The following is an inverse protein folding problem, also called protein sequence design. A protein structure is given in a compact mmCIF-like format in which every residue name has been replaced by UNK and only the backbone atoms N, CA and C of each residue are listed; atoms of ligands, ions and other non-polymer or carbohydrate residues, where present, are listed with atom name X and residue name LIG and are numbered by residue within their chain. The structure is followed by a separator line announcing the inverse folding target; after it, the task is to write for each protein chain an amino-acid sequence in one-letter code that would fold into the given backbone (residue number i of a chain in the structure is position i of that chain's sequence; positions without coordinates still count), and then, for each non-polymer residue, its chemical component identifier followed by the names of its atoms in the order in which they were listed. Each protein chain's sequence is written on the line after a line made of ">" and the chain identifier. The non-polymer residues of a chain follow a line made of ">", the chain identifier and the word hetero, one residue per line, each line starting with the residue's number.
data_IF_290660672840
#
_entry.id   IF_290660672840
#
_cell.length_a   1.000
_cell.length_b   1.000
_cell.length_c   1.000
_cell.angle_alpha   90.00
_cell.angle_beta   90.00
_cell.angle_gamma   90.00
#
_symmetry.space_group_name_H-M   'P 1'
#
loop_
_entity.id
_entity.type
_entity.pdbx_description
1 polymer ?
#
# COMPACT_ATOMS: atom_id res chain seq x y z
N UNK A 1 15.61 -29.58 -13.81
CA UNK A 1 15.30 -28.38 -13.26
C UNK A 1 14.24 -27.90 -14.51
N UNK A 2 14.02 -26.77 -14.25
CA UNK A 2 12.70 -26.00 -14.74
C UNK A 2 12.71 -24.56 -13.93
N UNK A 3 12.56 -23.75 -14.86
CA UNK A 3 12.21 -22.27 -15.50
C UNK A 3 11.12 -22.24 -14.39
N UNK A 4 11.49 -21.21 -13.08
CA UNK A 4 10.60 -20.35 -12.72
C UNK A 4 9.26 -19.25 -13.39
N UNK A 5 8.15 -19.95 -12.64
CA UNK A 5 6.90 -19.24 -13.49
C UNK A 5 6.79 -17.56 -12.92
N UNK A 6 8.01 -17.05 -12.46
CA UNK A 6 7.55 -15.99 -11.80
C UNK A 6 8.65 -14.54 -12.04
N UNK A 7 9.59 -15.45 -13.47
CA UNK A 7 10.38 -14.94 -14.15
C UNK A 7 10.15 -14.06 -15.16
N UNK A 8 10.43 -13.01 -15.75
CA UNK A 8 9.97 -11.57 -16.55
C UNK A 8 11.52 -11.58 -17.16
N UNK A 9 11.59 -10.89 -18.41
CA UNK A 9 12.42 -10.42 -19.28
C UNK A 9 12.13 -9.40 -19.81
N UNK A 10 13.25 -8.14 -19.67
CA UNK A 10 12.45 -6.83 -20.62
C UNK A 10 14.24 -6.54 -21.10
N UNK A 11 13.83 -5.48 -21.81
CA UNK A 11 14.88 -5.37 -22.72
C UNK A 11 15.03 -3.58 -22.61
N UNK A 12 16.30 -3.18 -22.46
CA UNK A 12 16.57 -1.48 -22.17
C UNK A 12 16.78 -1.12 -23.66
N UNK A 13 16.53 0.14 -23.93
CA UNK A 13 16.80 1.13 -25.53
C UNK A 13 18.52 0.93 -25.49
N UNK A 14 19.76 0.87 -24.30
CA UNK A 14 20.70 0.74 -24.51
C UNK A 14 21.02 -0.83 -25.17
N UNK A 15 20.67 -1.87 -24.69
CA UNK A 15 20.78 -3.29 -25.28
C UNK A 15 21.14 -4.10 -24.03
N UNK A 16 20.61 -3.58 -23.05
CA UNK A 16 20.94 -4.06 -21.58
C UNK A 16 19.30 -4.95 -21.30
N UNK A 17 19.83 -6.26 -20.89
CA UNK A 17 18.21 -7.04 -21.02
C UNK A 17 18.53 -7.37 -19.21
N UNK A 18 17.04 -7.03 -18.50
CA UNK A 18 16.77 -7.57 -17.36
C UNK A 18 15.98 -8.40 -17.20
N UNK A 19 16.50 -9.14 -16.20
CA UNK A 19 15.84 -10.89 -15.36
C UNK A 19 15.30 -10.39 -14.38
N UNK A 20 13.89 -10.23 -14.43
CA UNK A 20 13.70 -9.72 -12.93
C UNK A 20 12.47 -11.23 -12.50
N UNK A 21 13.00 -11.81 -11.26
CA UNK A 21 12.08 -12.88 -10.33
C UNK A 21 10.75 -12.22 -9.16
N UNK A 22 9.74 -12.12 -9.48
CA UNK A 22 9.50 -11.60 -8.79
C UNK A 22 8.39 -12.43 -7.35
N UNK A 23 9.19 -13.46 -7.44
CA UNK A 23 8.74 -14.47 -5.62
C UNK A 23 10.19 -13.85 -5.38
N UNK A 24 11.23 -14.50 -6.01
CA UNK A 24 12.36 -13.85 -5.02
C UNK A 24 12.88 -12.85 -4.81
N UNK A 25 12.64 -11.95 -6.02
CA UNK A 25 12.46 -10.20 -6.28
C UNK A 25 14.40 -10.10 -6.72
N UNK A 26 14.56 -11.03 -7.05
CA UNK A 26 15.86 -10.77 -7.70
C UNK A 26 15.86 -10.17 -9.02
N UNK A 27 16.81 -9.65 -9.47
CA UNK A 27 16.85 -8.40 -10.82
C UNK A 27 18.46 -9.29 -11.23
N UNK A 28 18.42 -9.72 -12.38
CA UNK A 28 19.40 -9.81 -13.13
C UNK A 28 19.69 -8.90 -14.26
N UNK A 29 21.05 -8.11 -14.62
CA UNK A 29 21.28 -7.50 -15.48
C UNK A 29 22.51 -7.39 -16.20
N UNK A 30 21.93 -8.11 -17.66
CA UNK A 30 22.44 -8.86 -18.66
C UNK A 30 22.89 -8.24 -19.72
N UNK A 31 24.39 -7.80 -20.28
CA UNK A 31 24.08 -7.92 -22.08
C UNK A 31 23.70 -9.10 -22.69
N UNK A 32 23.37 -8.36 -24.23
CA UNK A 32 22.20 -9.55 -25.09
C UNK A 32 23.18 -10.59 -25.48
N UNK A 33 24.02 -10.95 -25.73
CA UNK A 33 24.72 -12.19 -25.49
C UNK A 33 24.70 -12.89 -24.48
N UNK A 34 24.70 -12.50 -23.09
CA UNK A 34 24.33 -13.50 -22.00
C UNK A 34 23.24 -13.91 -21.29
N UNK A 35 21.92 -12.59 -22.40
CA UNK A 35 21.11 -13.06 -22.57
C UNK A 35 20.14 -14.00 -23.41
N UNK A 36 20.65 -14.20 -24.58
CA UNK A 36 20.66 -15.05 -25.06
C UNK A 36 21.28 -16.38 -24.29
N UNK A 37 22.50 -16.63 -24.11
CA UNK A 37 22.99 -17.78 -23.01
C UNK A 37 21.51 -17.81 -22.12
N UNK A 38 20.81 -16.71 -21.19
CA UNK A 38 20.30 -17.40 -20.37
C UNK A 38 19.20 -17.72 -20.81
N UNK A 39 18.18 -17.76 -22.11
CA UNK A 39 17.15 -18.12 -22.90
C UNK A 39 17.68 -19.46 -23.01
N UNK A 40 18.78 -19.83 -23.54
CA UNK A 40 18.89 -20.89 -23.82
C UNK A 40 19.06 -21.92 -22.64
N UNK A 41 19.49 -21.61 -21.52
CA UNK A 41 20.08 -22.45 -20.30
C UNK A 41 18.03 -22.58 -20.22
N UNK A 42 17.22 -21.77 -19.87
CA UNK A 42 15.67 -21.89 -19.15
C UNK A 42 15.06 -22.48 -20.12
N UNK A 43 15.49 -22.57 -21.61
CA UNK A 43 14.84 -23.33 -22.89
C UNK A 43 14.78 -24.73 -22.37
N UNK A 44 16.35 -25.17 -22.41
CA UNK A 44 16.98 -26.72 -21.98
C UNK A 44 17.94 -26.76 -20.47
N UNK A 45 16.87 -26.61 -19.29
CA UNK A 45 17.45 -26.39 -18.24
C UNK A 45 18.24 -27.85 -17.58
N UNK A 46 17.94 -28.90 -18.27
CA UNK A 46 18.30 -29.98 -17.40
C UNK A 46 19.69 -30.47 -18.62
N UNK A 47 19.48 -29.42 -19.39
CA UNK A 47 21.30 -29.52 -20.40
C UNK A 47 22.28 -29.19 -19.89
N UNK A 48 23.80 -29.81 -19.69
CA UNK A 48 24.84 -29.19 -18.79
C UNK A 48 25.34 -27.70 -20.08
N UNK A 49 25.60 -26.49 -19.48
CA UNK A 49 25.83 -25.32 -21.09
C UNK A 49 27.75 -25.92 -21.29
N UNK A 50 27.70 -26.28 -22.43
CA UNK A 50 29.43 -26.05 -23.02
C UNK A 50 29.82 -24.37 -22.28
N UNK A 51 31.16 -24.51 -21.20
CA UNK A 51 32.07 -23.47 -21.36
C UNK A 51 31.73 -22.99 -20.62
N UNK A 52 32.83 -22.34 -19.38
CA UNK A 52 33.25 -21.80 -18.29
C UNK A 52 31.95 -21.19 -18.09
N UNK A 53 31.65 -19.83 -18.92
CA UNK A 53 30.94 -18.72 -18.59
C UNK A 53 28.97 -19.28 -18.24
N UNK A 54 28.51 -20.48 -19.40
CA UNK A 54 27.59 -20.81 -19.51
C UNK A 54 27.48 -21.41 -18.44
N UNK A 55 28.11 -22.28 -17.94
CA UNK A 55 28.08 -23.21 -16.81
C UNK A 55 27.75 -21.84 -15.42
N UNK A 56 28.87 -21.01 -15.30
CA UNK A 56 28.70 -19.73 -14.60
C UNK A 56 27.05 -18.96 -14.12
N UNK A 57 27.00 -18.81 -15.35
CA UNK A 57 25.26 -18.33 -15.39
C UNK A 57 24.60 -19.27 -15.47
N UNK A 58 24.34 -20.12 -15.18
CA UNK A 58 23.36 -21.24 -15.15
C UNK A 58 23.29 -21.45 -13.54
N UNK A 59 24.88 -21.59 -12.82
CA UNK A 59 24.45 -21.01 -11.35
C UNK A 59 24.12 -19.89 -11.04
N UNK A 60 24.47 -19.00 -11.39
CA UNK A 60 24.08 -17.53 -10.92
C UNK A 60 22.05 -17.55 -11.14
N UNK A 61 21.66 -18.20 -12.26
CA UNK A 61 20.20 -18.46 -12.62
C UNK A 61 19.55 -19.21 -11.46
N UNK A 62 20.42 -20.34 -11.05
CA UNK A 62 19.23 -21.04 -9.90
C UNK A 62 19.69 -20.36 -8.65
N UNK A 63 20.82 -19.78 -8.68
CA UNK A 63 20.94 -19.23 -7.31
C UNK A 63 19.93 -17.91 -6.61
N UNK A 64 19.92 -17.29 -8.16
CA UNK A 64 18.60 -16.21 -7.61
C UNK A 64 17.19 -16.45 -8.29
N UNK A 65 16.92 -18.17 -8.16
CA UNK A 65 15.21 -18.45 -8.30
C UNK A 65 14.91 -18.18 -9.90
N UNK A 66 15.71 -17.86 -10.98
CA UNK A 66 15.46 -17.91 -12.33
C UNK A 66 15.22 -19.58 -12.82
N UNK A 67 15.93 -20.81 -12.09
CA UNK A 67 15.66 -22.24 -12.59
C UNK A 67 15.98 -22.74 -10.89
N UNK A 68 14.77 -23.33 -10.81
CA UNK A 68 14.15 -24.35 -9.11
C UNK A 68 14.44 -25.60 -10.25
N UNK A 69 14.34 -26.52 -8.39
CA UNK A 69 14.14 -28.29 -8.86
C UNK A 69 12.58 -28.41 -9.29
N UNK A 70 12.58 -29.37 -10.34
CA UNK A 70 11.23 -29.97 -11.04
C UNK A 70 10.13 -30.15 -10.01
N UNK A 71 10.54 -30.50 -8.37
CA UNK A 71 9.96 -31.21 -7.22
C UNK A 71 9.62 -29.90 -6.61
N UNK A 72 9.52 -28.79 -7.06
CA UNK A 72 8.90 -27.49 -6.47
C UNK A 72 8.05 -26.63 -7.00
N UNK A 73 7.08 -26.79 -6.23
CA UNK A 73 5.48 -26.07 -6.58
C UNK A 73 5.62 -24.64 -6.17
N UNK A 74 6.08 -23.72 -6.61
CA UNK A 74 5.57 -22.72 -6.47
C UNK A 74 4.62 -21.88 -6.24
N UNK A 75 3.26 -22.42 -6.72
CA UNK A 75 2.36 -21.95 -6.24
C UNK A 75 1.28 -22.36 -5.02
N UNK A 76 1.65 -23.78 -4.77
CA UNK A 76 1.71 -24.58 -3.47
C UNK A 76 2.75 -23.63 -2.36
N UNK A 77 3.58 -23.18 -2.60
CA UNK A 77 4.56 -22.48 -1.37
C UNK A 77 3.84 -21.29 -1.62
N UNK A 78 3.16 -20.46 -2.27
CA UNK A 78 2.51 -18.97 -1.93
C UNK A 78 1.29 -19.61 -1.23
N UNK A 79 0.66 -19.64 -1.54
CA UNK A 79 -0.65 -20.60 -1.23
C UNK A 79 -0.38 -21.33 -0.07
N UNK A 80 0.53 -21.77 0.80
CA UNK A 80 0.79 -22.37 1.76
C UNK A 80 1.63 -20.94 2.96
N UNK A 81 2.04 -20.21 2.18
CA UNK A 81 2.85 -19.13 3.08
C UNK A 81 1.69 -18.25 3.09
N UNK A 82 0.41 -17.54 2.57
CA UNK A 82 -0.56 -16.99 2.37
C UNK A 82 -1.43 -17.74 3.69
N UNK A 83 -1.80 -18.64 3.49
CA UNK A 83 -2.58 -19.85 4.55
C UNK A 83 -1.99 -19.40 5.67
N UNK A 84 -0.63 -19.20 5.85
CA UNK A 84 0.10 -19.17 7.66
C UNK A 84 -0.11 -17.52 7.98
N UNK A 85 0.10 -16.98 6.88
CA UNK A 85 -0.32 -15.49 7.27
C UNK A 85 -1.67 -14.53 7.62
N UNK A 86 -2.63 -15.75 6.84
CA UNK A 86 -4.00 -15.51 7.05
C UNK A 86 -4.56 -15.75 8.46
N UNK A 87 -3.94 -17.05 8.47
CA UNK A 87 -4.54 -17.27 10.02
C UNK A 87 -3.33 -17.73 11.32
N UNK A 88 -2.53 -17.04 11.24
CA UNK A 88 -1.83 -16.22 12.49
C UNK A 88 -2.27 -15.96 13.32
N UNK A 89 -2.12 -16.19 14.81
CA UNK A 89 -2.67 -15.71 16.25
C UNK A 89 -1.59 -14.69 16.84
N UNK A 90 -0.41 -14.42 16.77
CA UNK A 90 0.66 -13.68 17.13
C UNK A 90 0.80 -12.61 16.84
N UNK A 91 0.04 -12.02 15.94
CA UNK A 91 -0.04 -11.03 15.48
C UNK A 91 -1.55 -10.16 15.19
N UNK A 92 -1.83 -9.51 16.24
CA UNK A 92 -3.12 -8.95 16.79
C UNK A 92 -3.55 -7.64 15.55
N UNK A 93 -4.18 -7.33 14.36
CA UNK A 93 -4.22 -5.80 13.65
C UNK A 93 -5.57 -5.66 14.13
N UNK A 94 -5.38 -4.10 14.72
CA UNK A 94 -6.70 -3.37 14.75
C UNK A 94 -6.46 -1.78 13.93
N UNK A 95 -7.93 -1.81 13.33
CA UNK A 95 -8.04 -0.20 12.84
C UNK A 95 -9.00 0.13 13.51
N UNK A 96 -8.80 1.32 14.70
CA UNK A 96 -10.16 1.81 15.55
C UNK A 96 -10.17 3.34 14.94
N UNK A 97 -11.51 3.11 14.93
CA UNK A 97 -12.12 4.34 14.51
C UNK A 97 -12.57 5.33 15.75
N UNK A 98 -12.30 6.42 16.05
CA UNK A 98 -12.67 7.26 17.71
C UNK A 98 -13.88 7.83 17.05
N UNK A 99 -14.03 7.95 16.31
CA UNK A 99 -15.50 9.08 15.67
C UNK A 99 -15.64 8.43 14.08
N UNK A 100 -16.50 8.45 13.83
CA UNK A 100 -17.13 8.65 11.99
C UNK A 100 -17.68 10.87 11.84
N UNK A 101 -16.97 11.20 12.74
CA UNK A 101 -17.16 13.02 12.68
C UNK A 101 -15.75 13.24 11.90
N UNK A 102 -15.83 14.04 11.48
CA UNK A 102 -14.80 15.09 10.57
C UNK A 102 -14.93 16.55 10.59
N UNK A 103 -13.96 17.32 10.57
CA UNK A 103 -14.06 18.59 10.30
C UNK A 103 -13.53 19.25 8.87
N UNK A 104 -13.70 18.21 8.12
CA UNK A 104 -13.48 18.44 6.59
C UNK A 104 -14.65 17.72 5.67
N UNK A 105 -15.47 18.32 5.02
CA UNK A 105 -16.03 17.68 3.41
C UNK A 105 -15.53 17.46 2.20
N UNK A 106 -14.44 16.62 2.19
CA UNK A 106 -14.07 15.80 1.21
C UNK A 106 -15.14 15.22 0.06
N UNK A 107 -15.46 15.43 -1.25
CA UNK A 107 -15.93 15.47 -2.10
C UNK A 107 -16.27 13.75 -2.43
N UNK A 108 -15.26 13.00 -2.66
CA UNK A 108 -14.61 11.39 -2.86
C UNK A 108 -14.77 10.69 -1.53
N UNK A 109 -15.24 11.34 -0.22
CA UNK A 109 -15.26 10.64 0.85
C UNK A 109 -16.18 9.59 0.84
N UNK A 110 -16.15 8.40 1.37
CA UNK A 110 -16.71 7.14 1.43
C UNK A 110 -17.27 6.65 2.60
N UNK A 111 -16.64 7.58 3.64
CA UNK A 111 -17.13 7.76 4.96
C UNK A 111 -18.63 8.38 5.42
N UNK A 112 -19.38 7.48 6.30
CA UNK A 112 -20.47 8.29 7.12
C UNK A 112 -20.02 9.49 8.03
N UNK A 113 -20.77 10.62 7.99
CA UNK A 113 -20.48 11.94 8.69
C UNK A 113 -20.96 11.32 9.83
N UNK A 114 -22.00 10.97 9.78
CA UNK A 114 -23.36 10.97 11.13
C UNK A 114 -22.49 10.08 12.49
N UNK A 115 -21.45 9.84 12.79
CA UNK A 115 -21.30 9.03 13.59
C UNK A 115 -20.48 9.54 15.00
N UNK A 116 -21.57 8.59 15.96
CA UNK A 116 -20.96 9.26 17.13
C UNK A 116 -19.46 9.28 17.64
N UNK A 117 -19.35 9.62 18.94
CA UNK A 117 -17.91 9.13 19.52
C UNK A 117 -17.70 7.93 20.54
N UNK A 118 -16.73 7.01 20.06
CA UNK A 118 -16.12 6.05 20.74
C UNK A 118 -16.78 6.19 22.49
N UNK A 119 -17.73 5.59 22.80
CA UNK A 119 -18.32 5.37 24.63
C UNK A 119 -17.34 4.83 25.04
N UNK A 120 -16.99 5.16 26.03
CA UNK A 120 -16.53 4.41 27.67
C UNK A 120 -16.06 3.26 27.45
N UNK A 121 -17.96 2.85 27.42
CA UNK A 121 -18.64 1.26 27.48
C UNK A 121 -17.82 0.88 25.91
N UNK A 122 -17.26 0.64 25.14
CA UNK A 122 -16.83 0.34 24.04
C UNK A 122 -15.30 0.25 24.10
N UNK A 123 -14.57 1.88 24.80
CA UNK A 123 -13.21 1.62 24.74
C UNK A 123 -12.97 0.25 25.65
N UNK A 124 -14.05 0.37 26.70
CA UNK A 124 -13.45 -1.13 27.61
C UNK A 124 -13.67 -2.46 27.34
N UNK A 125 -14.60 -2.40 26.40
CA UNK A 125 -14.64 -3.74 25.65
C UNK A 125 -13.69 -3.84 24.72
N UNK A 126 -13.50 -3.23 24.03
CA UNK A 126 -11.80 -3.18 23.17
C UNK A 126 -10.47 -3.52 24.01
N UNK A 127 -10.20 -2.61 24.87
CA UNK A 127 -9.29 -2.99 26.20
C UNK A 127 -9.62 -4.62 26.54
N UNK A 128 -10.77 -5.00 26.54
CA UNK A 128 -10.65 -6.18 27.31
C UNK A 128 -10.51 -7.39 25.86
N UNK A 129 -10.78 -7.28 24.41
CA UNK A 129 -10.52 -7.80 23.52
C UNK A 129 -9.21 -7.98 23.29
N UNK A 130 -8.26 -6.94 23.22
CA UNK A 130 -6.48 -6.82 23.54
C UNK A 130 -6.29 -7.61 24.03
N UNK A 131 -6.64 -7.62 25.70
CA UNK A 131 -6.04 -8.03 26.76
C UNK A 131 -6.23 -10.03 26.34
N UNK A 132 -7.50 -10.19 25.57
CA UNK A 132 -7.88 -11.30 25.17
C UNK A 132 -6.82 -12.03 24.33
N UNK A 133 -6.53 -10.99 23.46
CA UNK A 133 -6.48 -11.64 22.07
C UNK A 133 -4.75 -11.27 21.76
N UNK A 134 -4.31 -10.54 22.46
CA UNK A 134 -2.95 -10.26 22.48
C UNK A 134 -2.27 -11.85 22.80
N UNK A 135 -1.31 -12.18 22.34
CA UNK A 135 -0.38 -13.43 22.62
C UNK A 135 0.73 -12.82 23.35
N UNK A 136 1.30 -14.09 24.28
CA UNK A 136 2.97 -13.42 24.95
C UNK A 136 3.83 -13.61 23.69
N UNK A 137 4.26 -12.79 23.69
CA UNK A 137 5.76 -12.23 22.97
C UNK A 137 5.36 -12.27 21.22
N UNK A 138 3.94 -12.13 21.39
CA UNK A 138 3.02 -11.61 20.32
C UNK A 138 3.43 -9.50 20.02
N UNK A 139 2.22 -9.36 19.23
CA UNK A 139 2.43 -8.00 18.51
C UNK A 139 1.00 -7.43 18.68
N UNK A 140 0.83 -6.27 19.13
CA UNK A 140 0.10 -5.52 18.18
C UNK A 140 -0.28 -4.04 17.60
N UNK A 141 -0.49 -4.08 16.25
CA UNK A 141 -0.29 -3.14 15.36
C UNK A 141 -1.78 -2.18 15.46
N UNK A 142 -1.21 -1.05 15.54
CA UNK A 142 -2.99 -0.14 15.76
C UNK A 142 -3.16 1.03 14.63
N UNK A 143 -4.12 1.09 13.60
CA UNK A 143 -4.32 2.01 12.80
C UNK A 143 -5.24 3.30 13.21
N UNK A 144 -5.03 4.11 13.47
CA UNK A 144 -6.52 5.02 14.34
C UNK A 144 -6.93 6.00 12.81
N UNK A 145 -7.85 5.64 12.64
CA UNK A 145 -8.58 6.13 11.67
C UNK A 145 -9.67 6.77 11.99
N UNK A 146 -11.07 6.59 10.97
CA UNK A 146 -12.41 7.55 10.94
C UNK A 146 -12.34 8.48 10.00
N UNK A 147 -13.89 9.22 10.48
CA UNK A 147 -13.70 10.68 9.97
C UNK A 147 -12.51 11.42 10.78
N UNK A 148 -12.26 12.26 11.18
CA UNK A 148 -10.73 12.79 11.56
C UNK A 148 -10.29 12.51 12.71
N UNK A 149 -9.52 11.30 13.37
CA UNK A 149 -9.40 10.38 14.72
C UNK A 149 -8.82 12.13 15.50
N UNK A 150 -8.24 12.83 15.06
CA UNK A 150 -7.25 13.99 15.85
C UNK A 150 -8.56 14.83 16.40
N UNK A 151 -9.91 14.79 16.19
CA UNK A 151 -11.27 15.31 17.10
C UNK A 151 -11.12 14.09 18.07
N UNK A 152 -10.55 13.07 18.55
CA UNK A 152 -11.04 12.75 19.60
C UNK A 152 -9.40 11.77 20.20
N UNK A 153 -8.65 12.98 20.19
CA UNK A 153 -6.81 12.58 20.70
C UNK A 153 -6.86 12.00 22.01
N UNK A 154 -7.88 12.21 23.12
CA UNK A 154 -8.19 11.97 24.49
C UNK A 154 -8.19 10.57 24.24
N UNK A 155 -8.81 10.08 23.57
CA UNK A 155 -9.72 8.32 23.20
C UNK A 155 -8.25 7.48 22.60
N UNK A 156 -7.46 7.97 21.88
CA UNK A 156 -6.16 7.97 21.10
C UNK A 156 -5.12 7.39 23.00
N UNK A 157 -5.02 8.58 22.95
CA UNK A 157 -4.14 8.48 24.85
C UNK A 157 -4.45 7.28 25.35
N UNK A 158 -5.74 7.27 25.66
CA UNK A 158 -6.56 6.23 27.20
C UNK A 158 -6.26 5.21 26.06
N UNK A 159 -6.04 4.67 24.99
CA UNK A 159 -6.44 3.63 24.20
C UNK A 159 -5.07 3.00 24.07
N UNK A 160 -4.49 3.86 23.70
CA UNK A 160 -2.92 3.16 23.52
C UNK A 160 -2.02 3.31 24.94
N UNK A 161 -2.10 4.20 25.43
CA UNK A 161 -1.29 4.04 27.34
C UNK A 161 -2.29 2.27 27.57
N UNK A 162 -3.28 2.42 27.92
CA UNK A 162 -3.91 0.66 27.93
C UNK A 162 -3.26 -0.23 27.11
N UNK A 163 -3.29 -0.19 25.93
CA UNK A 163 -2.65 -1.45 24.88
C UNK A 163 -1.07 -1.49 25.15
N UNK A 164 -0.45 -0.23 25.50
CA UNK A 164 1.18 -0.42 25.70
C UNK A 164 1.22 -0.98 27.33
N UNK A 165 0.46 -0.71 28.58
CA UNK A 165 0.43 -1.35 29.91
C UNK A 165 0.02 -3.08 29.50
N UNK A 166 -0.95 -3.11 28.68
CA UNK A 166 -0.83 -4.70 28.79
C UNK A 166 0.37 -5.46 27.55
N UNK A 167 0.83 -4.68 26.22
CA UNK A 167 1.93 -5.67 25.23
C UNK A 167 2.80 -5.66 26.35
N UNK A 168 3.47 -4.62 27.52
CA UNK A 168 4.75 -4.98 28.27
C UNK A 168 4.00 -5.83 29.10
N UNK A 169 3.57 -5.84 29.99
CA UNK A 169 3.04 -7.13 30.76
C UNK A 169 2.43 -8.66 29.97
N UNK A 170 2.78 -8.69 28.69
CA UNK A 170 2.99 -9.75 27.76
C UNK A 170 4.13 -10.20 27.03
N UNK A 171 5.24 -8.96 27.29
CA UNK A 171 6.11 -8.84 26.24
C UNK A 171 6.10 -9.08 24.98
N UNK A 172 4.89 -8.14 24.55
CA UNK A 172 4.44 -8.34 23.17
C UNK A 172 4.86 -6.51 23.03
N UNK A 173 5.09 -6.66 21.31
CA UNK A 173 5.09 -5.54 20.49
C UNK A 173 4.31 -4.87 20.52
N UNK A 174 4.70 -3.67 20.66
CA UNK A 174 3.17 -2.40 20.40
C UNK A 174 3.66 -1.26 19.28
N UNK A 175 2.83 -1.50 18.25
CA UNK A 175 3.44 -0.22 17.19
C UNK A 175 1.84 0.50 16.86
N UNK A 176 1.82 1.65 16.15
CA UNK A 176 0.78 1.87 16.03
C UNK A 176 0.96 3.16 14.89
N UNK A 177 -0.24 3.74 13.76
CA UNK A 177 -0.01 4.75 12.64
C UNK A 177 -1.37 5.46 12.92
N UNK A 178 -1.54 6.66 12.06
CA UNK A 178 -2.77 7.06 12.07
C UNK A 178 -2.84 7.52 10.86
N UNK A 179 -4.14 7.84 10.40
CA UNK A 179 -4.63 8.29 8.67
C UNK A 179 -5.03 9.51 9.24
N UNK A 180 -4.80 10.31 9.23
CA UNK A 180 -5.52 12.17 9.50
C UNK A 180 -5.72 12.64 7.98
N UNK A 181 -6.88 13.76 8.17
CA UNK A 181 -6.04 14.92 7.11
C UNK A 181 -5.41 15.98 7.33
N UNK A 182 -5.05 16.17 8.64
CA UNK A 182 -3.51 17.07 8.85
C UNK A 182 -3.87 18.02 10.01
N UNK A 183 -5.49 18.73 9.67
CA UNK A 183 -5.98 20.20 9.93
C UNK A 183 -5.50 20.19 11.02
N UNK A 184 -5.17 18.81 12.55
CA UNK A 184 -4.91 19.03 13.75
C UNK A 184 -3.53 18.70 13.63
N UNK A 185 -2.62 18.17 12.63
CA UNK A 185 -1.81 17.67 13.25
C UNK A 185 -0.34 18.68 13.75
N UNK A 186 -0.73 19.62 14.65
CA UNK A 186 0.23 20.57 14.74
C UNK A 186 1.98 20.37 15.48
N UNK A 187 2.36 20.83 15.71
CA UNK A 187 3.91 20.55 16.11
C UNK A 187 3.24 19.90 17.67
N UNK A 188 2.52 19.82 18.44
CA UNK A 188 2.59 19.56 19.82
C UNK A 188 1.94 18.50 19.73
N UNK A 189 0.56 17.80 18.89
CA UNK A 189 -0.12 16.98 18.43
C UNK A 189 1.18 16.06 17.96
N UNK A 190 1.98 16.17 17.55
CA UNK A 190 2.89 15.02 16.68
C UNK A 190 3.97 14.52 17.71
N UNK A 191 4.17 15.32 18.71
CA UNK A 191 4.98 15.31 19.80
C UNK A 191 4.08 13.98 20.81
N UNK A 192 2.80 14.47 20.90
CA UNK A 192 1.87 13.79 21.53
C UNK A 192 1.79 12.24 21.15
N UNK A 193 1.47 12.07 20.04
CA UNK A 193 1.36 10.73 18.92
C UNK A 193 2.68 10.67 19.24
N UNK A 194 3.65 10.64 18.97
CA UNK A 194 5.33 9.97 19.29
C UNK A 194 5.35 9.19 20.70
N UNK A 195 4.94 9.88 21.68
CA UNK A 195 5.12 9.22 22.90
C UNK A 195 4.34 8.10 22.82
N UNK A 196 2.83 7.95 22.38
CA UNK A 196 1.74 7.08 22.44
C UNK A 196 2.38 6.14 21.40
N UNK A 197 3.63 5.90 20.60
CA UNK A 197 4.54 5.19 19.53
C UNK A 197 3.44 4.87 18.56
N UNK A 198 2.94 5.96 17.84
CA UNK A 198 2.54 5.95 16.78
C UNK A 198 3.60 6.43 15.90
N UNK A 199 4.06 5.28 14.97
CA UNK A 199 5.51 5.38 14.15
C UNK A 199 5.78 6.28 13.08
N UNK A 200 4.11 6.17 11.92
CA UNK A 200 4.18 7.31 11.06
C UNK A 200 2.82 7.76 10.85
N UNK A 201 2.82 9.22 10.51
CA UNK A 201 1.50 9.66 10.18
C UNK A 201 0.86 9.24 8.42
N UNK A 202 -0.07 8.96 7.88
CA UNK A 202 -0.57 9.40 6.66
C UNK A 202 -1.33 10.48 6.89
N UNK A 203 -1.09 11.62 6.21
CA UNK A 203 -1.55 13.27 5.73
C UNK A 203 -1.78 13.01 4.17
N UNK A 204 -3.07 14.01 3.86
CA UNK A 204 -3.50 13.81 2.57
C UNK A 204 -3.45 15.36 1.86
N UNK A 205 -3.00 15.53 0.80
CA UNK A 205 -2.67 17.19 0.13
C UNK A 205 -3.11 16.98 -1.68
N UNK A 206 -4.48 17.28 -1.82
CA UNK A 206 -4.81 16.71 -3.35
C UNK A 206 -4.50 17.76 -4.47
N UNK A 207 -3.38 18.40 -3.74
CA UNK A 207 -3.06 19.61 -4.94
C UNK A 207 -3.22 20.96 -4.70
N UNK A 208 -2.74 21.60 -5.47
CA UNK A 208 -2.12 23.20 -4.63
C UNK A 208 -3.49 24.00 -4.09
N UNK A 209 -3.39 25.14 -3.60
CA UNK A 209 -4.60 25.47 -2.80
C UNK A 209 -5.89 25.93 -3.13
N UNK A 210 -6.26 26.10 -4.64
CA UNK A 210 -7.45 26.45 -4.93
C UNK A 210 -7.96 25.09 -5.64
N UNK A 211 -7.49 23.84 -5.82
CA UNK A 211 -7.77 22.52 -6.25
C UNK A 211 -7.90 21.64 -4.66
N UNK A 212 -7.07 22.20 -3.79
CA UNK A 212 -7.01 20.96 -3.13
C UNK A 212 -8.35 21.49 -1.97
N UNK A 213 -8.73 22.79 -1.62
CA UNK A 213 -10.03 23.42 -1.11
C UNK A 213 -11.41 23.16 -1.55
N UNK A 214 -10.94 22.95 -2.83
CA UNK A 214 -12.27 22.78 -3.76
C UNK A 214 -12.72 21.54 -3.72
N UNK A 215 -11.89 20.47 -3.34
CA UNK A 215 -11.86 19.27 -3.05
C UNK A 215 -12.21 18.53 -1.27
N UNK A 216 -11.26 19.70 -0.53
CA UNK A 216 -11.36 19.09 0.52
C UNK A 216 -12.10 20.43 1.40
N UNK A 217 -12.76 20.88 1.13
CA UNK A 217 -13.72 22.29 2.12
C UNK A 217 -13.49 21.16 3.67
N UNK A 218 -13.39 22.73 4.43
CA UNK A 218 -13.84 22.57 5.46
C UNK A 218 -15.02 21.98 6.22
N UNK A 219 -15.78 22.01 7.04
CA UNK A 219 -17.26 21.94 7.68
C UNK A 219 -17.82 22.86 7.35
N UNK A 220 -17.25 24.10 7.44
CA UNK A 220 -17.50 25.69 7.37
C UNK A 220 -17.46 25.99 6.58
N UNK A 221 -17.08 24.80 5.52
CA UNK A 221 -17.35 26.09 3.56
C UNK A 221 -15.83 26.53 3.20
N UNK A 222 -15.14 26.95 4.73
CA UNK A 222 -13.79 27.54 4.43
C UNK A 222 -12.48 26.10 3.25
N UNK A 223 -11.40 26.42 3.25
CA UNK A 223 -10.13 26.33 2.98
C UNK A 223 -9.63 25.45 3.69
N UNK A 224 -8.42 24.50 3.98
CA UNK A 224 -7.82 23.83 4.74
C UNK A 224 -6.77 23.65 4.34
N UNK A 225 -6.12 23.83 2.84
CA UNK A 225 -4.69 23.54 2.46
C UNK A 225 -3.74 24.49 3.14
N UNK A 226 -3.92 25.95 3.38
CA UNK A 226 -2.82 26.64 4.27
C UNK A 226 -2.34 25.86 5.86
N UNK A 227 -3.88 25.50 6.25
CA UNK A 227 -3.68 24.81 7.71
C UNK A 227 -2.64 23.54 7.90
N UNK A 228 -3.32 22.58 6.89
CA UNK A 228 -2.51 21.10 6.23
C UNK A 228 -0.99 21.62 6.17
N UNK A 229 -0.74 22.42 5.29
CA UNK A 229 0.71 22.53 5.11
C UNK A 229 1.63 22.88 5.87
N UNK A 230 1.24 23.99 6.61
CA UNK A 230 1.71 24.55 7.68
C UNK A 230 2.04 23.26 8.79
N UNK A 231 1.04 22.21 9.28
CA UNK A 231 1.03 21.47 9.92
C UNK A 231 2.23 20.10 9.34
N UNK A 232 2.16 20.48 7.90
CA UNK A 232 2.83 19.24 7.48
C UNK A 232 4.56 19.57 7.70
N UNK A 233 4.25 21.09 7.65
CA UNK A 233 5.80 21.58 7.93
C UNK A 233 6.65 21.33 9.51
N UNK A 234 5.52 21.73 10.35
CA UNK A 234 6.02 21.54 11.70
C UNK A 234 5.99 20.00 12.21
N UNK A 235 5.18 19.01 11.52
CA UNK A 235 5.23 17.74 11.91
C UNK A 235 5.90 17.01 11.78
N UNK A 236 6.27 17.26 10.13
CA UNK A 236 7.17 16.30 9.60
C UNK A 236 8.50 16.13 10.16
N UNK A 237 9.29 16.64 11.00
CA UNK A 237 10.70 16.82 11.36
C UNK A 237 10.43 15.56 12.65
N UNK A 238 9.54 15.31 13.20
CA UNK A 238 9.05 15.15 14.62
C UNK A 238 8.95 13.73 14.18
N UNK A 239 7.52 13.40 13.53
CA UNK A 239 6.99 12.27 12.97
C UNK A 239 7.09 12.52 11.57
N UNK A 240 7.46 10.89 10.78
CA UNK A 240 7.36 10.42 9.45
C UNK A 240 6.31 10.58 8.82
N UNK A 241 5.95 11.19 7.81
CA UNK A 241 4.93 11.57 6.93
C UNK A 241 4.58 10.91 5.42
N UNK A 242 3.91 10.52 5.70
CA UNK A 242 3.23 9.47 3.99
C UNK A 242 2.48 10.36 3.75
N UNK A 243 2.83 11.36 2.22
CA UNK A 243 1.34 12.33 1.83
C UNK A 243 1.34 11.41 1.07
N UNK A 244 -0.56 11.70 0.85
CA UNK A 244 -1.32 11.01 -0.16
C UNK A 244 -1.58 11.97 -0.91
N UNK A 245 -1.72 11.60 -2.13
CA UNK A 245 -2.30 12.64 -3.07
C UNK A 245 -3.28 11.62 -3.67
N UNK A 246 -4.68 11.84 -3.59
CA UNK A 246 -5.54 11.02 -4.42
C UNK A 246 -6.20 11.79 -5.54
N UNK A 247 -6.00 10.87 -6.73
CA UNK A 247 -6.19 11.40 -8.01
C UNK A 247 -7.57 10.73 -8.40
N UNK A 248 -7.80 11.91 -9.44
CA UNK A 248 -8.82 11.54 -10.48
C UNK A 248 -8.85 12.55 -12.10
N UNK A 249 -9.66 12.53 -12.82
CA UNK A 249 -9.62 13.68 -13.64
C UNK A 249 -9.55 15.48 -13.26
N UNK A 250 -10.18 15.40 -12.38
CA UNK A 250 -10.30 17.10 -11.67
C UNK A 250 -8.56 17.49 -11.51
N UNK A 251 -7.94 16.81 -10.76
CA UNK A 251 -6.71 17.09 -10.67
C UNK A 251 -5.19 16.18 -10.71
N UNK A 252 -5.28 15.08 -11.64
CA UNK A 252 -4.35 14.91 -12.13
C UNK A 252 -2.86 15.42 -13.09
N UNK A 253 -3.44 16.85 -13.50
CA UNK A 253 -2.51 17.53 -14.04
C UNK A 253 -1.82 18.56 -13.22
N UNK A 254 -2.17 18.61 -11.81
CA UNK A 254 -1.78 19.56 -10.72
C UNK A 254 -0.96 18.94 -10.08
N UNK A 255 -0.69 17.95 -10.32
CA UNK A 255 0.02 16.70 -9.67
C UNK A 255 1.80 17.02 -9.21
N UNK A 256 2.27 17.93 -10.40
CA UNK A 256 3.82 18.32 -10.55
C UNK A 256 3.97 19.35 -9.79
N UNK A 257 3.14 20.53 -9.36
CA UNK A 257 2.75 21.22 -9.18
C UNK A 257 2.79 21.30 -6.94
N UNK A 258 1.80 20.38 -6.97
CA UNK A 258 1.88 19.53 -5.56
C UNK A 258 3.58 19.08 -4.66
N UNK A 259 4.13 18.64 -6.28
CA UNK A 259 5.67 18.12 -5.71
C UNK A 259 6.68 19.20 -6.02
N UNK A 260 6.66 20.14 -6.38
CA UNK A 260 7.32 21.19 -6.32
C UNK A 260 7.06 22.09 -4.91
N UNK A 261 5.68 22.69 -4.49
CA UNK A 261 5.54 23.26 -3.43
C UNK A 261 6.25 22.30 -2.09
N UNK A 262 6.07 20.99 -2.19
CA UNK A 262 6.59 20.19 -1.02
C UNK A 262 8.47 20.14 -1.32
N UNK A 263 8.66 20.55 -2.21
CA UNK A 263 10.33 20.53 -2.36
C UNK A 263 10.97 21.68 -1.93
N UNK A 264 9.88 22.72 -2.50
CA UNK A 264 10.03 24.37 -2.15
C UNK A 264 10.09 24.20 -0.92
N UNK A 265 9.49 23.48 -0.26
CA UNK A 265 9.33 23.42 1.32
C UNK A 265 10.40 22.64 2.52
N UNK A 266 11.38 22.18 1.41
CA UNK A 266 12.12 21.29 2.08
C UNK A 266 11.99 19.94 3.21
N UNK A 267 10.82 19.49 2.41
CA UNK A 267 10.48 18.35 2.94
C UNK A 267 10.87 17.14 2.22
N UNK A 268 12.00 17.41 1.18
CA UNK A 268 12.13 15.41 1.07
C UNK A 268 12.89 14.51 1.79
N UNK A 269 13.17 15.12 3.01
CA UNK A 269 13.83 14.03 3.90
C UNK A 269 13.12 13.74 4.71
N UNK A 270 11.65 14.19 4.93
CA UNK A 270 10.52 13.86 5.82
C UNK A 270 9.50 13.72 5.68
N UNK A 271 8.98 13.90 4.25
CA UNK A 271 7.76 14.00 3.69
C UNK A 271 7.74 12.96 2.08
N UNK A 272 6.98 11.47 2.13
CA UNK A 272 6.93 10.25 1.11
C UNK A 272 5.83 11.16 0.54
N UNK A 273 5.52 11.25 -0.39
CA UNK A 273 4.57 11.34 -1.11
C UNK A 273 4.18 9.97 -2.03
N UNK A 274 3.08 9.85 -2.30
CA UNK A 274 2.70 9.11 -3.43
C UNK A 274 1.44 9.05 -3.74
N UNK A 275 0.90 8.26 -5.18
CA UNK A 275 -0.36 8.43 -5.50
C UNK A 275 -1.69 7.67 -4.95
N UNK A 276 -3.09 8.11 -4.32
CA UNK A 276 -4.14 7.30 -3.83
C UNK A 276 -4.84 7.34 -5.36
N UNK A 277 -5.58 5.92 -5.70
CA UNK A 277 -6.16 6.37 -6.91
C UNK A 277 -7.99 6.05 -5.95
N UNK A 278 -8.31 7.39 -6.23
CA UNK A 278 -9.90 7.86 -6.00
C UNK A 278 -10.26 6.71 -7.18
N UNK A 279 -11.70 5.81 -6.13
CA UNK A 279 -12.41 4.76 -7.00
C UNK A 279 -14.07 4.80 -5.77
N UNK A 280 -14.84 4.63 -6.66
CA UNK A 280 -16.26 4.96 -6.23
C UNK A 280 -16.44 3.09 -5.24
N UNK A 281 -16.17 3.36 -4.01
CA UNK A 281 -15.72 2.35 -2.95
C UNK A 281 -17.18 1.62 -2.44
N UNK A 282 -18.22 2.95 -2.52
CA UNK A 282 -19.79 2.51 -1.80
C UNK A 282 -20.38 3.08 -2.19
N UNK A 283 -21.69 3.15 -1.58
CA UNK A 283 -22.94 3.96 -2.48
C UNK A 283 -22.60 5.61 -2.09
N UNK A 284 -22.26 6.03 -0.87
CA UNK A 284 -21.49 7.33 -0.60
C UNK A 284 -20.79 7.89 -1.25
N UNK A 285 -19.95 7.31 -1.88
CA UNK A 285 -18.80 7.94 -3.02
C UNK A 285 -19.19 7.64 -4.36
N UNK A 286 -20.55 7.19 -5.00
CA UNK A 286 -20.47 6.94 -6.31
C UNK A 286 -20.16 8.22 -7.16
N UNK A 287 -20.91 9.16 -6.71
CA UNK A 287 -20.71 10.65 -7.94
C UNK A 287 -19.22 10.83 -8.31
N UNK A 288 -18.38 10.26 -7.63
CA UNK A 288 -16.76 10.18 -7.87
C UNK A 288 -16.46 9.36 -9.06
N UNK A 289 -17.58 8.06 -9.62
CA UNK A 289 -16.97 7.33 -10.87
C UNK A 289 -17.22 7.93 -11.97
N UNK A 290 -17.46 9.34 -12.18
CA UNK A 290 -17.88 10.69 -13.13
C UNK A 290 -16.29 10.71 -13.64
N UNK A 291 -15.27 10.79 -12.53
CA UNK A 291 -14.08 11.65 -12.08
C UNK A 291 -13.03 10.09 -12.21
N UNK A 292 -12.81 9.04 -11.97
CA UNK A 292 -12.08 8.16 -11.62
C UNK A 292 -11.56 7.66 -13.11
N UNK A 293 -10.20 8.34 -12.85
CA UNK A 293 -9.06 7.70 -14.35
C UNK A 293 -9.08 6.03 -14.63
N UNK A 294 -8.88 5.88 -15.11
CA UNK A 294 -8.39 4.03 -15.40
C UNK A 294 -7.48 3.18 -14.46
N UNK A 295 -7.42 2.31 -14.29
CA UNK A 295 -6.46 1.60 -13.54
C UNK A 295 -4.94 1.81 -14.60
N UNK A 296 -4.86 1.65 -15.86
CA UNK A 296 -4.03 1.84 -16.47
C UNK A 296 -3.45 3.25 -16.81
N UNK A 297 -4.21 4.34 -17.04
CA UNK A 297 -3.80 5.71 -16.55
C UNK A 297 -3.14 5.78 -15.36
N UNK A 298 -4.00 5.37 -14.26
CA UNK A 298 -3.17 5.40 -12.92
C UNK A 298 -1.71 5.17 -12.91
N UNK A 299 -1.50 3.96 -13.19
CA UNK A 299 -0.50 2.96 -13.40
C UNK A 299 0.57 3.49 -13.79
N UNK A 300 0.43 4.54 -15.21
CA UNK A 300 1.00 5.14 -15.80
C UNK A 300 1.86 6.59 -15.57
N UNK A 301 0.37 7.23 -14.44
CA UNK A 301 0.72 8.75 -13.72
C UNK A 301 1.17 7.98 -12.66
N UNK A 302 1.04 7.18 -12.14
CA UNK A 302 2.23 6.45 -10.53
C UNK A 302 3.95 6.52 -11.10
N UNK A 303 3.61 5.81 -12.75
CA UNK A 303 5.45 5.95 -12.82
C UNK A 303 6.14 7.40 -13.31
N UNK A 304 5.15 7.74 -13.24
CA UNK A 304 5.29 9.47 -14.28
C UNK A 304 5.76 9.94 -12.88
N UNK A 305 4.59 10.21 -11.69
CA UNK A 305 5.12 10.81 -10.93
C UNK A 305 6.53 10.13 -9.84
N UNK A 306 6.66 9.15 -10.19
CA UNK A 306 7.73 8.20 -9.28
C UNK A 306 8.80 8.53 -9.96
N UNK A 307 9.38 9.14 -11.39
CA UNK A 307 10.22 10.16 -11.71
C UNK A 307 10.31 11.36 -11.44
N UNK A 308 9.41 11.99 -11.38
CA UNK A 308 9.49 13.07 -10.90
C UNK A 308 9.73 13.56 -9.61
N UNK A 309 9.41 12.63 -8.58
CA UNK A 309 9.98 12.90 -7.02
C UNK A 309 11.21 12.06 -7.27
N UNK A 310 11.85 11.46 -7.96
CA UNK A 310 13.27 11.29 -7.87
C UNK A 310 14.10 12.48 -7.98
N UNK A 311 13.88 13.21 -9.76
CA UNK A 311 14.38 14.50 -9.71
C UNK A 311 14.33 15.54 -8.95
N UNK A 312 13.69 15.84 -8.39
CA UNK A 312 13.02 15.95 -6.91
C UNK A 312 13.81 16.10 -5.71
N UNK A 313 14.56 14.43 -5.91
CA UNK A 313 15.27 14.49 -4.38
C UNK A 313 14.64 14.04 -2.81
N UNK A 314 13.34 13.40 -3.60
CA UNK A 314 12.54 12.63 -2.88
C UNK A 314 13.29 10.99 -3.03
N UNK A 315 13.28 10.56 -1.31
CA UNK A 315 13.43 8.94 -1.51
C UNK A 315 11.85 8.59 -1.25
N UNK A 316 11.41 7.99 -2.44
CA UNK A 316 9.92 7.63 -2.62
C UNK A 316 9.66 6.03 -2.95
N UNK A 317 10.77 5.36 -3.77
CA UNK A 317 10.20 4.23 -4.39
C UNK A 317 10.12 2.95 -3.33
N UNK A 318 9.57 2.46 -2.87
CA UNK A 318 9.14 1.14 -2.75
C UNK A 318 9.31 0.19 -3.87
N UNK A 319 10.36 -0.61 -3.76
CA UNK A 319 10.64 -1.96 -4.62
C UNK A 319 9.17 -2.09 -4.42
N UNK A 320 9.00 -3.67 -5.04
CA UNK A 320 8.35 -4.35 -5.36
C UNK A 320 8.61 -5.30 -3.69
N UNK A 321 7.25 -5.87 -2.85
CA UNK A 321 7.75 -6.56 -1.74
C UNK A 321 6.92 -7.92 -1.93
N UNK A 322 7.57 -8.77 -1.26
CA UNK A 322 6.76 -10.22 -1.90
C UNK A 322 5.63 -9.72 -0.65
N UNK A 323 4.26 -10.56 -0.56
CA UNK A 323 3.53 -10.45 0.41
C UNK A 323 2.86 -11.57 0.68
N UNK A 324 2.34 -11.48 1.83
CA UNK A 324 1.54 -12.87 1.98
C UNK A 324 0.25 -12.63 2.18
N UNK A 325 -0.32 -11.23 2.20
CA UNK A 325 -1.73 -10.97 2.16
C UNK A 325 -1.99 -9.95 1.50
N UNK A 326 -2.71 -9.53 1.08
CA UNK A 326 -3.28 -7.74 0.28
C UNK A 326 -3.45 -6.80 1.26
N UNK A 327 -3.63 -7.26 1.80
CA UNK A 327 -4.38 -6.51 3.42
C UNK A 327 -4.61 -6.81 4.58
N UNK A 328 -5.41 -6.33 5.70
CA UNK A 328 -5.21 -6.94 6.85
C UNK A 328 -6.45 -7.45 6.53
N UNK A 329 -7.74 -7.08 5.44
CA UNK A 329 -8.81 -8.07 5.24
C UNK A 329 -8.87 -9.61 5.09
N UNK A 330 -7.84 -9.63 4.75
CA UNK A 330 -7.28 -11.26 4.17
C UNK A 330 -6.94 -12.50 5.63
N UNK A 331 -6.64 -11.16 6.66
CA UNK A 331 -5.96 -11.95 7.83
C UNK A 331 -7.45 -12.10 9.12
N UNK A 332 -7.04 -13.05 9.65
CA UNK A 332 -8.77 -13.36 10.73
C UNK A 332 -8.24 -13.04 12.26
N UNK A 333 -6.94 -12.71 12.53
CA UNK A 333 -6.89 -11.63 13.15
C UNK A 333 -6.44 -10.13 13.38
N UNK A 334 -7.10 -9.77 12.30
CA UNK A 334 -6.82 -8.52 12.13
C UNK A 334 -8.80 -7.77 11.82
N UNK A 335 -8.99 -6.74 12.20
CA UNK A 335 -10.29 -5.66 12.53
C UNK A 335 -10.13 -4.68 12.17
N UNK A 336 -11.48 -4.34 11.61
CA UNK A 336 -11.93 -2.81 11.79
C UNK A 336 -13.01 -2.58 12.69
N UNK A 337 -12.79 -1.37 14.09
CA UNK A 337 -13.90 -1.24 14.96
C UNK A 337 -14.34 -0.06 15.06
N UNK A 338 -15.44 -0.15 14.88
CA UNK A 338 -16.41 1.20 14.49
C UNK A 338 -16.58 1.90 15.77
N UNK A 339 -16.58 2.82 15.88
CA UNK A 339 -17.40 3.76 17.31
C UNK A 339 -18.53 3.35 18.17
N UNK A 340 -19.50 2.71 17.56
CA UNK A 340 -20.52 1.70 18.34
C UNK A 340 -20.15 0.73 18.56
N UNK A 341 -18.99 -0.19 18.82
CA UNK A 341 -18.16 -1.02 18.81
C UNK A 341 -18.46 -2.58 18.15
N UNK A 342 -19.17 -2.04 16.72
CA UNK A 342 -19.23 -2.56 15.59
C UNK A 342 -17.62 -3.58 14.83
N UNK A 343 -17.41 -4.88 14.49
CA UNK A 343 -16.36 -4.84 14.40
C UNK A 343 -16.33 -5.13 12.52
N UNK A 344 -15.72 -5.15 11.84
CA UNK A 344 -15.80 -5.09 9.99
C UNK A 344 -14.58 -6.02 9.56
N UNK A 345 -14.02 -6.57 8.47
CA UNK A 345 -12.93 -6.82 8.02
C UNK A 345 -12.48 -5.52 7.01
N UNK A 346 -13.05 -4.66 7.07
CA UNK A 346 -12.75 -3.35 6.29
C UNK A 346 -13.38 -2.67 6.27
N UNK A 347 -12.71 -1.49 6.21
CA UNK A 347 -12.58 0.05 6.79
C UNK A 347 -14.11 0.77 5.60
N UNK A 348 -13.87 0.37 4.67
CA UNK A 348 -15.07 0.47 3.30
C UNK A 348 -16.11 0.18 3.85
N UNK A 349 -16.61 -0.51 4.72
CA UNK A 349 -17.83 -1.24 5.39
C UNK A 349 -17.88 -0.04 6.95
N UNK A 350 -17.45 0.53 7.26
CA UNK A 350 -17.15 1.73 8.49
C UNK A 350 -18.49 1.93 8.96
N UNK A 351 -19.24 2.35 7.64
CA UNK A 351 -20.59 2.87 7.71
C UNK A 351 -21.83 1.34 7.71
N UNK A 352 -21.20 0.51 7.20
CA UNK A 352 -22.31 -0.28 7.12
C UNK A 352 -22.59 -1.47 8.29
N UNK A 353 -24.00 -0.76 9.24
CA UNK A 353 -23.74 -2.21 10.24
C UNK A 353 -24.09 -3.65 9.66
N UNK A 354 -24.59 -3.60 8.70
CA UNK A 354 -25.07 -4.95 7.85
C UNK A 354 -23.92 -5.26 7.67
N UNK A 355 -22.78 -5.29 7.18
CA UNK A 355 -21.02 -5.55 7.26
C UNK A 355 -20.53 -6.26 8.58
N UNK A 356 -20.82 -5.74 9.43
CA UNK A 356 -20.67 -6.40 10.95
C UNK A 356 -20.21 -7.64 10.84
N UNK A 357 -19.19 -8.23 10.98
CA UNK A 357 -18.45 -9.51 11.62
C UNK A 357 -18.54 -9.95 13.08
N UNK A 358 -18.70 -8.68 13.75
CA UNK A 358 -19.09 -8.81 15.51
C UNK A 358 -19.15 -7.80 15.84
N UNK A 359 -19.69 -7.71 16.86
CA UNK A 359 -19.46 -6.52 17.97
C UNK A 359 -19.19 -6.74 19.37
N UNK A 360 -18.51 -5.70 19.53
CA UNK A 360 -17.64 -5.59 21.17
C UNK A 360 -18.65 -5.48 22.24
N UNK A 361 -20.03 -4.74 22.15
CA UNK A 361 -21.11 -5.55 23.08
C UNK A 361 -22.63 -5.95 22.87
N UNK A 362 -22.30 -6.56 21.93
CA UNK A 362 -23.57 -7.16 21.28
C UNK A 362 -23.39 -9.20 21.23
N UNK A 363 -24.26 -9.79 21.36
CA UNK A 363 -23.62 -10.96 20.88
C UNK A 363 -23.66 -11.49 19.95
N UNK A 364 -22.43 -12.54 19.65
CA UNK A 364 -22.43 -13.13 18.62
C UNK A 364 -23.37 -13.85 17.55
N UNK A 365 -24.17 -13.50 16.67
CA UNK A 365 -24.88 -14.02 16.18
C UNK A 365 -24.16 -15.09 14.49
N UNK A 366 -25.23 -15.89 14.36
CA UNK A 366 -25.16 -16.99 13.75
C UNK A 366 -24.75 -15.67 11.56
N UNK A 367 -25.24 -14.95 11.53
CA UNK A 367 -25.17 -13.87 10.52
C UNK A 367 -23.95 -13.27 10.98
N UNK A 368 -23.34 -12.92 11.65
CA UNK A 368 -21.72 -12.51 11.85
C UNK A 368 -20.89 -13.60 11.32
N UNK A 369 -21.49 -14.53 11.72
CA UNK A 369 -20.52 -15.97 11.52
C UNK A 369 -20.62 -16.41 9.92
N UNK A 370 -21.55 -16.11 9.49
CA UNK A 370 -21.52 -16.39 7.85
C UNK A 370 -20.73 -15.30 7.10
N UNK A 371 -20.89 -13.59 7.59
CA UNK A 371 -20.12 -12.76 6.77
C UNK A 371 -18.58 -12.58 6.85
N UNK A 372 -18.31 -13.18 8.37
CA UNK A 372 -16.79 -13.38 8.29
C UNK A 372 -15.86 -14.77 7.49
N UNK A 373 -16.93 -15.93 7.04
CA UNK A 373 -16.39 -16.74 5.95
C UNK A 373 -16.70 -16.25 4.51
N UNK A 374 -17.30 -15.10 4.24
CA UNK A 374 -16.86 -14.76 3.06
C UNK A 374 -15.90 -14.24 2.46
N UNK A 375 -15.20 -13.41 3.75
CA UNK A 375 -13.19 -12.85 3.89
C UNK A 375 -12.54 -13.64 3.35
N UNK A 376 -12.95 -14.99 4.32
CA UNK A 376 -11.93 -16.21 4.22
C UNK A 376 -12.04 -17.17 2.74
N UNK A 377 -13.15 -16.94 2.15
CA UNK A 377 -13.16 -17.87 1.32
C UNK A 377 -12.41 -17.68 0.15
N UNK A 378 -12.17 -16.24 0.20
CA UNK A 378 -11.72 -15.93 -1.09
C UNK A 378 -10.41 -16.37 -1.77
N UNK A 379 -10.19 -16.88 -2.62
CA UNK A 379 -9.17 -17.96 -2.87
C UNK A 379 -8.46 -17.36 -4.46
N UNK A 380 -7.26 -16.79 -4.46
CA UNK A 380 -6.65 -15.76 -5.38
C UNK A 380 -5.90 -16.82 -6.09
N UNK A 381 -5.89 -18.13 -5.77
CA UNK A 381 -5.30 -19.58 -6.27
C UNK A 381 -6.02 -20.70 -7.17
N UNK A 382 -7.58 -19.84 -7.11
CA UNK A 382 -8.37 -20.42 -7.98
C UNK A 382 -8.81 -19.42 -9.37
N UNK A 383 -8.45 -17.85 -9.29
CA UNK A 383 -8.90 -17.38 -9.96
C UNK A 383 -8.02 -17.47 -10.86
N UNK A 384 -8.03 -16.22 -12.36
CA UNK A 384 -6.93 -16.28 -13.61
C UNK A 384 -5.52 -15.63 -12.98
N UNK A 385 -5.30 -15.40 -11.35
CA UNK A 385 -4.32 -14.98 -10.53
C UNK A 385 -3.63 -15.89 -10.43
N UNK A 386 -4.38 -17.22 -10.59
CA UNK A 386 -2.84 -18.52 -10.58
C UNK A 386 -2.27 -18.23 -11.10
N UNK A 387 -2.15 -18.11 -12.06
CA UNK A 387 -1.28 -17.81 -13.65
C UNK A 387 -0.44 -16.78 -13.97
N UNK A 388 -0.72 -15.60 -12.85
CA UNK A 388 -0.42 -14.33 -12.95
C UNK A 388 1.34 -13.84 -12.09
N UNK A 389 1.82 -13.81 -13.01
CA UNK A 389 3.40 -13.22 -12.60
C UNK A 389 3.46 -12.59 -11.53
N UNK A 390 2.66 -11.51 -11.56
CA UNK A 390 2.76 -10.61 -10.01
C UNK A 390 1.93 -11.19 -8.68
N UNK A 391 1.28 -12.52 -8.83
CA UNK A 391 1.22 -12.98 -7.87
C UNK A 391 1.83 -13.04 -6.10
N UNK A 392 2.91 -13.02 -6.16
CA UNK A 392 3.68 -12.86 -5.26
C UNK A 392 4.11 -11.43 -4.50
N UNK A 393 3.67 -10.52 -5.60
CA UNK A 393 3.58 -9.54 -5.06
C UNK A 393 2.17 -8.65 -4.79
N UNK A 394 1.44 -9.36 -5.37
CA UNK A 394 -0.53 -9.06 -5.16
C UNK A 394 -1.32 -9.52 -4.12
N UNK A 395 -0.73 -11.02 -4.32
CA UNK A 395 -1.91 -11.83 -4.36
C UNK A 395 -3.03 -11.64 -3.98
N UNK A 396 -3.91 -11.14 -5.67
CA UNK A 396 -5.22 -11.17 -6.37
C UNK A 396 -5.70 -10.09 -6.09
N UNK A 397 -4.81 -8.84 -5.45
CA UNK A 397 -5.77 -7.30 -5.10
C UNK A 397 -6.33 -7.19 -4.07
N UNK A 398 -7.43 -6.74 -3.87
CA UNK A 398 -7.96 -5.78 -3.17
C UNK A 398 -9.62 -6.79 -2.61
N UNK A 399 -9.34 -7.49 -1.36
CA UNK A 399 -11.10 -8.53 -1.43
C UNK A 399 -11.84 -7.80 -1.50
N UNK A 400 -12.37 -6.74 -0.93
CA UNK A 400 -13.22 -5.55 -0.99
C UNK A 400 -13.65 -5.39 -2.21
N UNK A 401 -13.15 -5.04 -2.75
CA UNK A 401 -13.66 -4.75 -4.48
C UNK A 401 -13.86 -5.93 -5.17
N UNK A 402 -13.28 -6.75 -5.06
CA UNK A 402 -13.42 -8.60 -5.42
C UNK A 402 -14.83 -9.08 -4.94
N UNK A 403 -15.63 -8.83 -4.11
CA UNK A 403 -16.25 -9.09 -2.85
C UNK A 403 -17.95 -8.20 -3.60
N UNK A 404 -17.50 -7.16 -3.26
CA UNK A 404 -18.50 -6.44 -3.82
C UNK A 404 -18.73 -6.71 -5.30
N UNK A 405 -17.67 -6.12 -6.03
CA UNK A 405 -17.94 -6.37 -7.85
C UNK A 405 -17.76 -7.45 -8.56
N UNK A 406 -17.15 -8.53 -8.00
CA UNK A 406 -16.52 -9.85 -8.78
C UNK A 406 -15.80 -9.21 -9.48
N UNK A 407 -14.90 -7.60 -9.40
CA UNK A 407 -13.77 -7.89 -9.98
C UNK A 407 -12.46 -7.50 -9.78
N UNK A 408 -11.31 -8.06 -10.24
CA UNK A 408 -10.07 -8.38 -9.75
C UNK A 408 -9.41 -6.60 -9.98
N UNK A 409 -9.11 -5.56 -8.75
CA UNK A 409 -8.16 -4.74 -8.74
C UNK A 409 -6.84 -5.27 -8.54
N UNK A 410 -6.10 -5.27 -10.38
CA UNK A 410 -4.88 -5.34 -10.00
C UNK A 410 -4.12 -4.60 -9.47
N UNK A 411 -2.56 -5.36 -9.72
CA UNK A 411 -1.52 -4.56 -9.33
C UNK A 411 -0.88 -3.51 -9.98
N UNK A 412 -1.16 -2.13 -9.79
CA UNK A 412 -0.22 -1.20 -11.10
C UNK A 412 0.66 -1.84 -11.78
N UNK A 413 1.62 -2.43 -11.68
CA UNK A 413 2.66 -2.98 -12.91
C UNK A 413 1.82 -3.37 -13.98
N UNK A 414 1.40 -4.09 -13.60
CA UNK A 414 0.27 -5.25 -14.46
C UNK A 414 -0.21 -4.45 -15.97
N UNK A 415 -0.30 -3.36 -16.05
CA UNK A 415 -0.34 -2.29 -16.88
C UNK A 415 0.81 -1.82 -17.79
N UNK A 416 1.94 -1.30 -16.78
CA UNK A 416 3.25 -1.17 -17.47
C UNK A 416 4.29 -1.39 -16.92
N UNK A 417 4.07 -3.11 -16.98
CA UNK A 417 5.61 -4.14 -16.55
C UNK A 417 6.77 -3.62 -16.80
N UNK A 418 7.24 -3.68 -18.26
CA UNK A 418 8.36 -3.22 -18.68
C UNK A 418 9.05 -1.93 -17.93
N UNK A 419 8.27 -0.73 -18.02
CA UNK A 419 8.65 0.10 -17.50
C UNK A 419 8.72 0.28 -16.36
N UNK A 420 8.29 -0.32 -15.29
CA UNK A 420 8.13 -0.19 -13.82
C UNK A 420 9.47 -0.93 -13.49
N UNK A 421 9.53 -2.36 -14.33
CA UNK A 421 11.05 -2.98 -14.19
C UNK A 421 12.57 -2.25 -14.77
N UNK A 422 12.13 -1.57 -15.39
CA UNK A 422 13.27 -0.41 -16.20
C UNK A 422 13.40 0.68 -15.03
N UNK A 423 12.26 1.36 -14.43
CA UNK A 423 12.28 2.51 -13.16
C UNK A 423 12.77 1.21 -12.12
N UNK A 424 12.64 0.30 -11.68
CA UNK A 424 13.16 -0.67 -9.96
C UNK A 424 14.32 -0.53 -10.48
N UNK A 425 15.10 -0.81 -11.91
CA UNK A 425 16.89 -0.99 -11.76
C UNK A 425 17.46 0.26 -11.82
N UNK A 426 16.93 0.81 -12.23
CA UNK A 426 17.33 2.68 -12.25
C UNK A 426 17.79 3.24 -10.74
N UNK A 427 16.49 2.94 -9.82
CA UNK A 427 16.93 3.15 -8.44
C UNK A 427 17.61 2.12 -8.17
N UNK A 428 17.56 1.22 -8.26
CA UNK A 428 18.72 0.27 -7.56
C UNK A 428 20.02 0.96 -8.07
N UNK A 429 20.56 1.46 -8.90
CA UNK A 429 21.77 1.70 -9.32
C UNK A 429 21.88 3.18 -8.69
N UNK A 430 21.19 3.74 -8.69
CA UNK A 430 20.97 5.29 -8.17
C UNK A 430 21.21 5.00 -6.31
N UNK A 431 20.89 3.99 -5.75
CA UNK A 431 21.22 3.66 -4.25
C UNK A 431 22.51 2.81 -4.27
N UNK A 432 23.15 2.34 -5.30
CA UNK A 432 24.13 1.97 -5.07
C UNK A 432 25.72 2.88 -5.83
N UNK A 433 25.36 3.78 -6.49
CA UNK A 433 26.19 4.67 -7.01
C UNK A 433 26.17 6.23 -6.59
N UNK A 434 26.24 6.74 -5.88
CA UNK A 434 25.87 8.04 -6.21
C UNK A 434 26.77 8.91 -6.94
N UNK A 435 27.27 8.13 -8.10
CA UNK A 435 28.30 8.65 -8.98
C UNK A 435 26.75 8.59 -10.48
N UNK A 436 25.74 8.03 -10.38
CA UNK A 436 24.93 7.37 -11.69
C UNK A 436 23.75 8.22 -11.43
N UNK A 437 23.68 9.01 -10.22
CA UNK A 437 22.77 10.31 -10.40
C UNK A 437 22.62 11.17 -11.05
N UNK A 438 24.20 11.72 -11.50
CA UNK A 438 24.52 12.23 -12.92
C UNK A 438 23.97 11.94 -14.11
N UNK A 439 24.35 10.31 -14.59
CA UNK A 439 23.57 10.29 -15.60
C UNK A 439 21.94 9.58 -15.86
N UNK A 440 21.69 9.54 -14.93
CA UNK A 440 20.24 9.52 -14.59
C UNK A 440 19.18 10.09 -14.99
N UNK A 441 19.05 11.59 -15.63
CA UNK A 441 18.62 12.31 -15.90
C UNK A 441 18.45 11.83 -17.94
N UNK A 442 19.26 11.13 -18.55
CA UNK A 442 19.87 10.70 -19.41
C UNK A 442 19.00 9.56 -19.65
N UNK A 443 18.37 8.33 -18.55
CA UNK A 443 18.28 7.37 -18.54
C UNK A 443 16.55 7.07 -18.70
N UNK A 444 16.09 8.34 -17.63
CA UNK A 444 14.55 8.63 -17.39
C UNK A 444 14.52 9.41 -18.38
N UNK A 445 14.51 10.65 -19.07
CA UNK A 445 14.11 10.15 -20.71
C UNK A 445 13.97 9.60 -22.16
N UNK A 446 14.90 8.52 -21.65
CA UNK A 446 14.64 7.31 -22.44
C UNK A 446 13.88 6.29 -22.46
N UNK A 447 13.10 6.65 -20.72
CA UNK A 447 12.30 5.57 -20.90
C UNK A 447 11.22 6.31 -20.77
N UNK A 448 10.85 7.27 -20.99
CA UNK A 448 9.70 8.17 -21.31
C UNK A 448 9.53 8.14 -22.87
N UNK A 449 10.25 7.89 -23.56
CA UNK A 449 10.85 7.60 -24.86
C UNK A 449 9.86 6.32 -24.95
N UNK A 450 10.01 5.57 -24.33
CA UNK A 450 9.19 4.14 -24.56
C UNK A 450 7.57 4.15 -23.82
N UNK A 451 7.55 4.51 -23.16
CA UNK A 451 6.06 5.08 -22.65
C UNK A 451 5.42 6.18 -23.67
N UNK A 452 5.91 6.56 -24.31
CA UNK A 452 5.32 7.73 -25.77
C UNK A 452 4.89 6.61 -26.62
N UNK A 453 5.56 5.45 -26.63
CA UNK A 453 5.57 4.55 -28.09
C UNK A 453 4.89 3.43 -27.62
N UNK A 454 4.31 3.27 -26.68
CA UNK A 454 3.13 2.48 -26.28
C UNK A 454 1.70 2.82 -26.29
N UNK A 455 2.25 4.56 -26.31
CA UNK A 455 0.12 5.38 -26.44
C UNK A 455 -0.56 4.82 -28.14
N UNK A 456 -1.55 4.60 -28.06
CA UNK A 456 -2.45 4.20 -29.21
C UNK A 456 -2.48 5.52 -30.21
N UNK A 457 -2.10 5.45 -31.19
CA UNK A 457 -2.34 6.65 -32.16
C UNK A 457 -3.66 7.40 -32.20
N UNK A 458 -3.93 8.48 -31.85
CA UNK A 458 -5.10 9.10 -31.28
C UNK A 458 -5.58 9.15 -33.27
N UNK A 459 -6.18 8.46 -33.19
CA UNK A 459 -6.79 8.35 -34.85
C UNK A 459 -8.49 7.88 -34.37
#
# INVERSE_FOLDING_TARGET
>A
MKPSRYSHKTSLPDGTVLFINFYTLKLLELNSRDADRADMILQKPDEDPKGRKACALKKILSENGFLINDEVDELEYLKSFRDKACHQQKHLGLTILPSLACNLRCVYCYETRDGGVMSEEVQQALIRLAKERIQPEGSLAVTWFGGEPLLNLQIIERLSHSFMEICEGKKAKYSSSIITNGYLLDRETAKTLVELKVDHAQVTLDGPEPIHDARRPTAGGGGSFQRIFENLKAASPILPISLRINVDETNRDTIPDVLDLIAAAGLQGSVHPYLGHTLPYNEICQDVARSCISSEDFSLLDLETAFELMKKGFRTFSPPKSTNAYCLADNNNAFVITPSGGVVNCWNDSADSEAEIGHLLKPYTARMHTKAGVWLKRDPFSLECADCLLLPICMGGCPYMYLKSGQLQCHKWKHHLDENIAYYHLVKKVDAEAQVARDFYKIVDEVKVLADKTKPDPS
#
